data_IF_571637068542
#
_entry.id   IF_571637068542
#
_cell.length_a   1.000
_cell.length_b   1.000
_cell.length_c   1.000
_cell.angle_alpha   90.00
_cell.angle_beta   90.00
_cell.angle_gamma   90.00
#
_symmetry.space_group_name_H-M   'P 1'
#
loop_
_entity.id
_entity.type
_entity.pdbx_description
1 polymer ?
#
# COMPACT_ATOMS: atom_id res chain seq x y z
N UNK A 1 41.69 -32.01 64.85
CA UNK A 1 41.48 -32.48 64.07
C UNK A 1 40.18 -31.51 63.29
N UNK A 2 39.31 -30.28 63.54
CA UNK A 2 38.22 -29.78 62.80
C UNK A 2 39.19 -28.57 61.94
N UNK A 3 40.18 -27.84 61.96
CA UNK A 3 40.56 -27.11 61.70
C UNK A 3 41.14 -27.44 59.77
N UNK A 4 42.09 -28.48 60.19
CA UNK A 4 41.91 -29.23 58.65
C UNK A 4 41.06 -29.42 57.66
N UNK A 5 40.07 -29.92 58.45
CA UNK A 5 38.64 -30.17 57.68
C UNK A 5 38.05 -29.19 56.80
N UNK A 6 38.28 -28.09 57.66
CA UNK A 6 37.91 -26.79 56.87
C UNK A 6 38.71 -26.24 56.24
N UNK A 7 39.91 -26.33 56.15
CA UNK A 7 40.65 -26.00 55.00
C UNK A 7 40.88 -26.63 53.79
N UNK A 8 41.04 -28.01 53.78
CA UNK A 8 40.22 -28.48 53.06
C UNK A 8 38.81 -28.53 52.01
N UNK A 9 38.08 -28.12 52.88
CA UNK A 9 36.58 -27.84 52.53
C UNK A 9 36.48 -26.48 51.44
N UNK A 10 37.19 -25.42 52.16
CA UNK A 10 37.22 -24.07 51.54
C UNK A 10 38.40 -24.52 50.45
N UNK A 11 39.21 -24.60 50.45
CA UNK A 11 39.95 -25.41 49.11
C UNK A 11 39.60 -25.83 48.10
N UNK A 12 38.31 -26.91 48.12
CA UNK A 12 37.72 -27.58 47.65
C UNK A 12 36.70 -26.16 46.55
N UNK A 13 36.09 -25.74 47.62
CA UNK A 13 35.14 -24.84 47.01
C UNK A 13 36.16 -23.64 46.44
N UNK A 14 36.97 -23.19 46.59
CA UNK A 14 38.11 -22.18 46.08
C UNK A 14 38.25 -22.85 44.35
N UNK A 15 38.96 -24.49 44.41
CA UNK A 15 38.84 -25.13 43.30
C UNK A 15 37.71 -25.31 42.70
N UNK A 16 36.62 -25.48 42.53
CA UNK A 16 35.12 -25.40 42.12
C UNK A 16 35.07 -24.18 41.63
N UNK A 17 35.58 -23.24 42.06
CA UNK A 17 34.79 -21.92 41.45
C UNK A 17 36.50 -21.03 40.75
N UNK A 18 37.53 -21.93 40.74
CA UNK A 18 39.02 -21.70 39.90
C UNK A 18 38.86 -21.90 38.96
N UNK A 19 38.22 -23.53 38.95
CA UNK A 19 38.44 -24.47 37.27
C UNK A 19 36.97 -24.20 36.35
N UNK A 20 36.82 -23.37 35.93
CA UNK A 20 36.01 -22.89 34.75
C UNK A 20 34.72 -23.13 34.39
N UNK A 21 33.99 -22.45 34.04
CA UNK A 21 32.51 -22.56 33.83
C UNK A 21 32.51 -24.05 32.70
N UNK A 22 31.65 -24.71 32.87
CA UNK A 22 31.60 -26.02 31.83
C UNK A 22 32.32 -25.98 30.90
N UNK A 23 33.95 -25.89 30.18
CA UNK A 23 34.36 -26.10 28.89
C UNK A 23 34.16 -27.41 28.65
N UNK A 24 33.58 -27.72 26.95
CA UNK A 24 32.98 -28.95 26.27
C UNK A 24 33.90 -30.46 26.95
N UNK A 25 33.08 -30.89 27.58
CA UNK A 25 33.42 -32.02 28.57
C UNK A 25 33.12 -33.54 27.57
N UNK A 26 32.62 -33.46 26.44
CA UNK A 26 31.81 -34.63 26.03
C UNK A 26 32.06 -34.47 24.43
N UNK A 27 32.54 -35.69 23.42
CA UNK A 27 32.88 -35.64 21.93
C UNK A 27 31.45 -35.29 21.27
N UNK A 28 30.12 -35.46 21.92
CA UNK A 28 29.19 -35.28 21.19
C UNK A 28 28.59 -33.45 21.80
N UNK A 29 29.47 -32.60 22.05
CA UNK A 29 29.19 -31.56 22.48
C UNK A 29 29.28 -30.71 21.25
N UNK A 30 28.94 -29.67 20.67
CA UNK A 30 29.59 -29.02 19.70
C UNK A 30 29.06 -27.20 20.01
N UNK A 31 30.17 -26.20 20.02
CA UNK A 31 29.76 -25.06 20.03
C UNK A 31 28.93 -24.30 18.94
N UNK A 32 28.11 -23.30 19.31
CA UNK A 32 26.82 -22.69 18.51
C UNK A 32 27.35 -22.53 16.79
N UNK A 33 26.89 -22.80 16.13
CA UNK A 33 27.00 -22.32 13.98
C UNK A 33 26.13 -21.88 14.30
N UNK A 34 25.46 -20.44 13.29
CA UNK A 34 24.75 -19.75 12.40
C UNK A 34 24.47 -20.72 11.63
N UNK A 35 23.58 -21.15 11.69
CA UNK A 35 22.11 -21.53 10.11
C UNK A 35 21.11 -20.12 9.86
N UNK A 36 20.92 -19.40 10.21
CA UNK A 36 20.41 -18.31 9.76
C UNK A 36 20.90 -16.90 10.25
N UNK A 37 21.16 -16.08 9.96
CA UNK A 37 21.61 -14.57 10.53
C UNK A 37 21.23 -13.41 9.80
N UNK A 38 20.41 -12.86 10.64
CA UNK A 38 19.72 -11.40 10.53
C UNK A 38 20.29 -10.52 9.63
N UNK A 39 19.03 -10.19 8.56
CA UNK A 39 18.96 -9.23 7.88
C UNK A 39 18.67 -7.95 7.95
N UNK A 40 19.69 -6.88 7.39
CA UNK A 40 18.76 -5.33 7.10
C UNK A 40 17.36 -4.92 6.49
N UNK A 41 16.75 -4.45 7.19
CA UNK A 41 15.24 -4.65 6.73
C UNK A 41 14.72 -2.65 6.99
N UNK A 42 14.10 -2.53 6.34
CA UNK A 42 12.91 -1.16 5.87
C UNK A 42 11.49 -1.63 6.41
N UNK A 43 11.16 -0.96 7.44
CA UNK A 43 9.58 -0.80 8.02
C UNK A 43 9.05 0.47 7.50
N UNK A 44 7.88 -0.03 6.94
CA UNK A 44 7.39 1.52 6.69
C UNK A 44 6.72 2.42 7.50
N UNK A 45 6.28 3.58 7.62
CA UNK A 45 6.04 4.57 8.98
C UNK A 45 4.25 4.41 8.67
N UNK A 46 3.47 4.36 9.53
CA UNK A 46 2.17 4.48 9.38
C UNK A 46 1.05 2.96 9.10
N UNK A 47 1.97 2.04 9.78
CA UNK A 47 0.99 0.50 9.84
C UNK A 47 1.21 0.98 11.34
N UNK A 48 -0.78 0.71 11.64
CA UNK A 48 -1.01 0.45 13.12
C UNK A 48 -1.26 -1.00 13.87
N UNK A 49 -0.51 -1.68 12.97
CA UNK A 49 -0.31 -3.00 13.48
C UNK A 49 0.56 -3.91 12.95
N UNK A 50 1.61 -3.51 12.69
CA UNK A 50 3.24 -4.15 12.48
C UNK A 50 3.50 -4.80 12.94
N UNK A 51 4.51 -5.77 12.57
CA UNK A 51 5.29 -6.41 13.43
C UNK A 51 7.01 -6.28 12.88
N UNK A 52 8.02 -6.66 13.30
CA UNK A 52 9.53 -6.65 12.60
C UNK A 52 9.78 -8.17 13.03
N UNK A 53 10.42 -8.40 12.65
CA UNK A 53 10.83 -10.28 13.03
C UNK A 53 12.13 -10.27 12.85
N UNK A 54 13.04 -10.01 13.47
CA UNK A 54 15.10 -10.49 12.87
C UNK A 54 15.44 -11.93 13.06
N UNK A 55 15.46 -12.31 12.27
CA UNK A 55 16.06 -13.93 12.09
C UNK A 55 17.34 -14.35 12.90
N UNK A 56 17.18 -15.20 13.70
CA UNK A 56 18.52 -15.89 13.84
C UNK A 56 18.46 -17.39 14.48
N UNK A 57 19.00 -18.05 13.79
CA UNK A 57 19.09 -19.29 14.20
C UNK A 57 20.76 -20.21 14.18
N UNK A 58 21.01 -20.86 15.31
CA UNK A 58 22.44 -21.83 15.42
C UNK A 58 21.91 -23.30 15.85
N UNK A 59 22.73 -23.93 14.80
CA UNK A 59 22.94 -25.35 15.32
C UNK A 59 23.99 -25.60 16.79
N UNK A 60 23.60 -26.16 17.49
CA UNK A 60 24.34 -26.37 19.37
C UNK A 60 24.31 -27.44 19.93
N UNK A 61 24.99 -28.19 20.53
CA UNK A 61 24.34 -29.41 21.25
C UNK A 61 25.42 -29.06 22.33
N UNK A 62 25.06 -28.91 23.65
CA UNK A 62 23.21 -28.67 23.95
C UNK A 62 22.70 -27.50 23.07
N UNK A 63 21.49 -27.10 22.60
CA UNK A 63 20.66 -25.83 21.98
C UNK A 63 21.23 -24.80 22.82
N UNK A 64 21.37 -23.88 21.92
CA UNK A 64 22.05 -22.55 22.41
C UNK A 64 20.73 -21.23 22.60
N UNK A 65 21.13 -20.75 24.04
CA UNK A 65 20.45 -19.75 24.64
C UNK A 65 20.73 -17.97 23.55
N UNK A 66 19.77 -17.32 23.22
CA UNK A 66 20.07 -16.55 22.64
C UNK A 66 19.65 -15.07 23.36
N UNK A 67 20.46 -13.87 22.33
CA UNK A 67 20.13 -12.67 23.41
C UNK A 67 20.26 -11.93 22.05
N UNK A 68 20.20 -10.41 22.14
CA UNK A 68 19.71 -9.35 20.91
C UNK A 68 20.62 -8.03 21.83
N UNK A 69 21.31 -7.50 21.02
CA UNK A 69 22.03 -6.43 21.10
C UNK A 69 21.25 -5.49 20.06
N UNK A 70 20.86 -4.17 20.99
CA UNK A 70 20.85 -3.12 19.76
C UNK A 70 22.14 -1.48 19.74
N UNK A 71 22.68 -1.41 19.14
CA UNK A 71 23.89 -0.76 18.97
C UNK A 71 24.72 -0.80 20.51
N UNK A 72 25.04 -2.30 20.49
CA UNK A 72 25.45 -2.40 21.64
C UNK A 72 24.99 -2.90 23.04
N UNK A 73 24.00 -2.37 23.04
CA UNK A 73 23.05 -2.82 24.42
C UNK A 73 22.33 -3.78 24.39
N UNK A 74 22.10 -4.52 25.09
CA UNK A 74 21.06 -5.63 25.00
C UNK A 74 20.02 -5.63 25.43
N UNK A 75 18.99 -6.14 24.29
CA UNK A 75 17.15 -5.98 24.27
C UNK A 75 16.96 -6.34 25.46
N UNK A 76 15.84 -5.71 26.60
CA UNK A 76 15.45 -6.59 27.86
C UNK A 76 13.66 -6.92 27.56
N UNK A 77 14.19 -8.38 26.57
CA UNK A 77 13.00 -9.12 26.13
C UNK A 77 11.84 -9.44 27.43
N UNK A 78 10.89 -9.35 27.48
CA UNK A 78 9.97 -10.03 28.43
C UNK A 78 9.59 -8.64 29.48
N UNK A 79 10.53 -7.54 29.88
CA UNK A 79 10.40 -6.47 30.66
C UNK A 79 9.26 -5.96 29.99
N UNK A 80 9.27 -5.01 28.40
CA UNK A 80 7.99 -4.73 27.69
C UNK A 80 7.58 -5.87 26.73
N UNK A 81 6.34 -5.66 27.00
CA UNK A 81 5.35 -6.61 26.28
C UNK A 81 5.55 -6.28 24.89
N UNK A 82 6.18 -5.85 24.44
CA UNK A 82 6.68 -5.15 23.10
C UNK A 82 7.48 -6.32 22.15
N UNK A 83 8.43 -6.60 22.71
CA UNK A 83 9.83 -7.62 22.42
C UNK A 83 9.55 -9.13 22.67
N UNK A 84 9.68 -9.81 22.06
CA UNK A 84 9.67 -11.32 21.91
C UNK A 84 10.21 -11.66 21.44
N UNK A 85 11.16 -12.89 22.12
CA UNK A 85 11.84 -13.72 21.37
C UNK A 85 11.62 -15.29 21.36
N UNK A 86 11.25 -15.26 20.17
CA UNK A 86 10.51 -17.20 19.87
C UNK A 86 11.92 -17.54 19.35
N UNK A 87 11.96 -18.85 19.60
CA UNK A 87 13.02 -19.54 18.92
C UNK A 87 14.21 -18.57 18.56
N UNK A 88 14.71 -17.93 19.49
CA UNK A 88 16.36 -17.19 18.90
C UNK A 88 15.83 -15.96 18.00
N UNK A 89 15.00 -16.02 17.49
CA UNK A 89 13.78 -14.59 16.99
C UNK A 89 13.81 -13.59 17.10
N UNK A 90 14.24 -12.34 17.27
CA UNK A 90 13.58 -11.01 17.96
C UNK A 90 11.91 -10.37 17.06
N UNK A 91 11.30 -10.53 17.64
CA UNK A 91 9.89 -10.14 17.45
C UNK A 91 9.80 -8.83 18.14
N UNK A 92 9.29 -7.75 17.19
CA UNK A 92 9.44 -6.10 17.46
C UNK A 92 7.65 -5.75 17.27
N UNK A 93 6.69 -6.16 18.20
CA UNK A 93 5.36 -5.56 17.95
C UNK A 93 5.32 -3.75 17.58
N UNK A 94 4.45 -3.56 17.00
CA UNK A 94 4.45 -1.46 16.92
C UNK A 94 5.31 -1.39 16.67
N UNK A 95 6.76 -1.10 15.80
CA UNK A 95 7.93 -0.74 15.56
C UNK A 95 7.67 0.70 15.82
N UNK A 96 8.96 1.71 16.29
CA UNK A 96 8.57 2.90 16.24
C UNK A 96 9.94 3.37 15.90
N UNK A 97 10.16 4.30 15.13
CA UNK A 97 11.42 4.74 14.69
C UNK A 97 12.46 5.72 15.42
N UNK A 98 12.01 6.00 16.75
CA UNK A 98 12.64 6.58 17.51
C UNK A 98 13.91 5.98 18.32
N UNK A 99 12.91 4.53 18.85
CA UNK A 99 13.08 3.39 19.60
C UNK A 99 14.20 2.16 18.65
N UNK A 100 13.35 1.82 17.89
CA UNK A 100 13.32 1.04 17.29
C UNK A 100 14.19 1.06 16.14
N UNK A 101 14.80 2.00 15.72
CA UNK A 101 16.06 2.21 14.55
C UNK A 101 17.78 1.79 15.25
N UNK A 102 18.14 1.12 14.90
CA UNK A 102 19.78 0.37 14.88
C UNK A 102 19.93 -0.65 14.16
N UNK A 103 21.22 -0.59 14.92
CA UNK A 103 22.40 -1.49 14.16
C UNK A 103 21.81 -2.81 15.56
N UNK A 104 21.45 -3.68 14.72
CA UNK A 104 21.01 -5.47 15.00
C UNK A 104 21.98 -6.40 15.50
N UNK A 105 22.68 -7.15 16.27
CA UNK A 105 23.17 -8.15 16.68
C UNK A 105 22.79 -9.26 17.69
N UNK A 106 22.64 -10.68 16.80
CA UNK A 106 22.46 -11.57 17.56
C UNK A 106 23.59 -12.66 17.98
N UNK A 107 23.23 -13.01 19.74
CA UNK A 107 24.15 -13.92 20.70
C UNK A 107 23.87 -14.32 21.17
N UNK A 108 24.45 -16.21 20.05
CA UNK A 108 24.21 -17.76 20.52
C UNK A 108 25.30 -18.17 21.22
N UNK A 109 24.60 -18.57 22.38
CA UNK A 109 25.28 -18.89 23.90
C UNK A 109 25.15 -20.63 24.45
N UNK A 110 26.12 -21.46 24.19
CA UNK A 110 25.87 -22.74 24.91
C UNK A 110 27.21 -22.82 25.78
N UNK A 111 27.39 -23.59 26.57
CA UNK A 111 28.41 -24.21 27.15
C UNK A 111 29.93 -24.00 26.72
N UNK A 112 29.76 -24.55 25.41
CA UNK A 112 31.00 -24.79 24.64
C UNK A 112 31.28 -23.38 23.88
N UNK A 113 30.75 -22.76 24.19
CA UNK A 113 30.93 -20.91 23.32
C UNK A 113 29.87 -20.35 22.89
N UNK A 114 30.19 -18.80 22.29
CA UNK A 114 29.43 -17.77 21.94
C UNK A 114 30.02 -17.07 20.85
N UNK A 115 28.69 -16.70 19.83
CA UNK A 115 29.15 -16.66 18.55
C UNK A 115 28.52 -15.38 18.50
N UNK A 116 28.41 -13.96 18.03
CA UNK A 116 28.10 -13.02 17.61
C UNK A 116 27.43 -12.79 15.87
N UNK A 117 26.47 -12.53 15.24
CA UNK A 117 26.02 -12.41 14.07
C UNK A 117 26.62 -11.06 13.72
N UNK A 118 26.33 -11.33 12.08
CA UNK A 118 26.58 -10.11 11.50
C UNK A 118 25.57 -8.83 12.01
N UNK A 119 25.58 -7.64 11.83
CA UNK A 119 24.90 -6.56 12.07
C UNK A 119 23.91 -6.57 10.90
N UNK A 120 22.55 -6.45 11.20
CA UNK A 120 21.27 -5.93 10.48
C UNK A 120 20.52 -4.59 11.16
N UNK A 121 20.75 -3.78 9.82
CA UNK A 121 19.98 -2.61 10.34
C UNK A 121 18.53 -2.50 10.28
N UNK A 122 17.77 -2.01 11.20
CA UNK A 122 16.53 -2.06 11.36
C UNK A 122 16.20 0.11 10.64
N UNK A 123 16.00 0.31 9.59
CA UNK A 123 15.53 1.59 9.13
C UNK A 123 14.19 1.92 9.26
N UNK A 124 13.20 2.81 9.17
CA UNK A 124 11.83 3.31 9.08
C UNK A 124 11.94 4.29 7.17
N UNK A 125 10.66 3.80 6.80
CA UNK A 125 10.84 4.05 5.45
C UNK A 125 9.91 4.82 5.70
N UNK A 126 10.41 6.58 5.34
CA UNK A 126 9.38 7.75 5.19
C UNK A 126 8.73 7.74 3.91
N UNK A 127 6.95 7.39 3.94
CA UNK A 127 6.33 7.82 2.21
C UNK A 127 6.53 9.32 2.21
N UNK A 128 7.24 9.39 0.66
CA UNK A 128 7.50 10.68 0.50
C UNK A 128 6.21 11.52 0.69
N UNK A 129 5.89 12.51 1.23
CA UNK A 129 4.72 13.52 1.06
C UNK A 129 4.49 13.59 -0.57
N UNK A 130 2.83 13.88 -1.01
CA UNK A 130 2.73 13.66 -2.34
C UNK A 130 3.52 15.87 -2.68
N UNK A 131 4.38 15.90 -3.29
CA UNK A 131 4.77 17.04 -3.99
C UNK A 131 2.98 17.96 -4.39
N UNK A 132 2.90 19.14 -4.12
CA UNK A 132 1.92 19.60 -3.76
C UNK A 132 1.73 20.08 -5.90
N UNK A 133 0.80 19.88 -6.63
CA UNK A 133 0.98 20.48 -7.74
C UNK A 133 1.40 21.58 -8.32
N UNK A 134 1.01 22.83 -7.73
CA UNK A 134 1.25 24.42 -8.08
C UNK A 134 1.76 25.05 -7.18
N UNK A 135 3.15 24.18 -6.79
CA UNK A 135 4.72 24.84 -6.63
C UNK A 135 5.99 25.59 -7.14
N UNK A 136 5.69 24.85 -8.81
CA UNK A 136 6.75 24.75 -9.45
C UNK A 136 6.25 26.38 -10.99
N UNK A 137 7.25 27.19 -10.50
CA UNK A 137 7.34 28.52 -11.59
C UNK A 137 7.88 27.73 -13.00
N UNK A 138 6.93 28.29 -13.92
CA UNK A 138 7.74 27.88 -15.30
C UNK A 138 9.22 28.10 -15.31
N UNK A 139 9.86 27.64 -16.29
CA UNK A 139 11.23 27.65 -16.73
C UNK A 139 11.14 27.83 -18.35
N UNK A 140 11.94 28.70 -18.47
CA UNK A 140 12.22 29.05 -20.04
C UNK A 140 13.71 28.52 -20.47
N UNK A 141 13.73 28.49 -21.89
CA UNK A 141 15.46 28.01 -22.26
C UNK A 141 15.48 28.51 -23.49
N UNK A 142 16.18 29.06 -24.48
CA UNK A 142 16.75 29.31 -25.06
C UNK A 142 17.06 28.29 -26.12
N UNK A 143 16.54 28.17 -27.33
CA UNK A 143 16.89 26.79 -28.42
C UNK A 143 18.40 26.90 -28.81
N UNK A 144 18.44 25.37 -28.49
CA UNK A 144 19.99 24.65 -28.35
C UNK A 144 20.76 25.37 -27.08
N UNK A 145 20.53 25.74 -26.49
CA UNK A 145 20.52 25.69 -24.95
C UNK A 145 20.69 24.28 -24.53
N UNK A 146 21.99 23.55 -23.19
CA UNK A 146 21.29 22.87 -22.08
C UNK A 146 20.54 23.07 -20.87
N UNK A 147 19.68 22.22 -20.30
CA UNK A 147 19.23 23.34 -19.21
C UNK A 147 18.76 21.76 -18.34
N UNK A 148 18.04 22.02 -17.34
CA UNK A 148 17.68 20.90 -16.17
C UNK A 148 16.49 21.58 -15.32
N UNK A 149 15.70 20.50 -15.24
CA UNK A 149 14.87 20.33 -14.30
C UNK A 149 14.46 19.83 -12.95
N UNK A 150 14.68 20.43 -11.80
CA UNK A 150 14.63 19.95 -10.75
C UNK A 150 13.64 19.11 -10.09
N UNK A 151 14.04 17.66 -9.79
CA UNK A 151 12.70 16.69 -9.37
C UNK A 151 12.50 17.03 -7.94
N UNK A 152 13.35 17.70 -7.05
CA UNK A 152 13.39 17.78 -5.28
C UNK A 152 12.24 17.22 -4.71
N UNK A 153 12.48 15.44 -4.50
CA UNK A 153 11.87 14.85 -3.88
C UNK A 153 11.90 15.21 -2.48
N UNK A 154 11.00 14.60 -1.81
CA UNK A 154 10.79 15.31 -0.11
C UNK A 154 11.78 14.42 0.27
N UNK A 155 11.64 14.74 1.76
CA UNK A 155 12.77 13.81 2.27
C UNK A 155 11.96 12.21 2.30
N UNK A 156 13.03 11.37 2.16
CA UNK A 156 12.39 10.11 1.85
C UNK A 156 13.34 8.72 2.02
N UNK A 157 13.40 7.64 2.84
CA UNK A 157 14.07 6.24 3.00
C UNK A 157 13.33 5.08 2.60
N UNK A 158 14.04 4.23 1.72
CA UNK A 158 15.21 3.94 1.46
C UNK A 158 15.69 4.93 0.11
N UNK A 159 16.74 4.75 -0.80
CA UNK A 159 17.00 5.69 -1.94
C UNK A 159 16.15 5.11 -3.12
N UNK A 160 15.28 6.41 -3.56
CA UNK A 160 14.50 6.12 -4.93
C UNK A 160 15.31 6.06 -6.06
N UNK A 161 14.62 5.32 -7.19
CA UNK A 161 15.12 5.61 -8.49
C UNK A 161 13.43 6.61 -9.15
N UNK A 162 13.90 7.35 -10.53
CA UNK A 162 13.54 8.46 -10.80
C UNK A 162 13.62 8.18 -12.32
N UNK A 163 12.63 8.78 -12.53
CA UNK A 163 12.14 8.58 -14.07
C UNK A 163 11.47 9.94 -13.91
N UNK A 164 11.11 10.59 -15.43
CA UNK A 164 10.64 11.52 -15.79
C UNK A 164 9.65 11.31 -16.77
N UNK A 165 8.33 11.54 -17.15
CA UNK A 165 7.09 11.46 -17.78
C UNK A 165 6.80 13.26 -18.74
N UNK A 166 6.55 13.63 -19.76
CA UNK A 166 6.37 14.38 -20.46
C UNK A 166 4.44 14.64 -20.60
N UNK A 167 3.86 15.64 -20.26
CA UNK A 167 3.00 15.73 -20.85
C UNK A 167 1.86 15.08 -19.71
N UNK A 168 1.77 13.58 -20.35
CA UNK A 168 1.21 12.88 -19.38
C UNK A 168 1.34 11.16 -19.29
N UNK A 169 0.97 11.15 -17.89
CA UNK A 169 1.23 9.36 -17.65
C UNK A 169 0.77 8.39 -18.19
N UNK A 170 1.56 7.93 -19.15
CA UNK A 170 3.05 7.52 -18.78
C UNK A 170 4.16 7.51 -20.19
N UNK A 171 4.16 8.64 -20.55
CA UNK A 171 4.86 8.96 -21.44
C UNK A 171 6.02 9.78 -20.81
N UNK A 172 7.07 8.27 -20.36
CA UNK A 172 8.02 8.45 -19.91
C UNK A 172 9.42 8.83 -21.02
N UNK A 173 10.13 9.38 -20.60
CA UNK A 173 11.37 9.98 -21.78
C UNK A 173 12.54 8.96 -21.44
N UNK A 174 12.62 8.33 -22.67
CA UNK A 174 13.64 7.38 -23.27
C UNK A 174 15.02 8.30 -23.60
N UNK A 175 15.82 7.82 -22.35
CA UNK A 175 16.98 8.45 -22.72
C UNK A 175 18.22 7.62 -24.12
N UNK A 176 17.46 7.78 -24.99
CA UNK A 176 17.74 6.61 -25.99
C UNK A 176 18.93 7.32 -27.17
N UNK A 177 18.90 8.55 -27.26
CA UNK A 177 20.06 9.63 -28.01
C UNK A 177 20.55 10.14 -27.64
N UNK A 178 20.76 9.99 -26.05
CA UNK A 178 21.82 10.77 -24.95
C UNK A 178 21.53 12.15 -25.12
N UNK A 179 20.81 12.84 -25.56
CA UNK A 179 19.85 14.16 -25.31
C UNK A 179 19.13 14.75 -23.63
N UNK A 180 18.70 13.63 -23.54
CA UNK A 180 17.76 13.23 -21.95
C UNK A 180 18.60 13.02 -21.30
N UNK A 181 19.19 13.05 -20.48
CA UNK A 181 19.92 12.24 -18.91
C UNK A 181 18.64 12.60 -17.55
N UNK A 182 18.85 11.89 -16.42
CA UNK A 182 18.02 11.46 -15.67
C UNK A 182 19.12 11.16 -14.44
N UNK A 183 19.12 12.07 -13.71
CA UNK A 183 20.11 11.60 -12.61
C UNK A 183 19.06 10.57 -11.88
N UNK A 184 19.79 9.69 -11.44
CA UNK A 184 19.35 8.71 -10.22
C UNK A 184 19.89 9.28 -9.15
N UNK A 185 20.74 9.98 -8.50
CA UNK A 185 21.06 10.71 -7.23
C UNK A 185 20.28 11.89 -6.89
N UNK A 186 20.20 12.59 -7.70
CA UNK A 186 19.53 14.07 -7.68
C UNK A 186 17.81 13.92 -8.09
N UNK A 187 17.59 12.97 -9.13
CA UNK A 187 16.19 12.96 -9.74
C UNK A 187 15.99 14.16 -10.64
N UNK A 188 17.21 15.01 -10.95
CA UNK A 188 17.06 15.68 -12.04
C UNK A 188 17.30 15.30 -12.99
N UNK A 189 16.31 15.73 -13.89
CA UNK A 189 16.36 15.66 -15.43
C UNK A 189 16.62 17.06 -16.66
N UNK A 190 18.09 16.31 -17.26
CA UNK A 190 18.82 16.86 -17.82
C UNK A 190 18.75 17.03 -19.30
N UNK A 191 18.33 18.26 -20.21
CA UNK A 191 18.30 18.60 -21.88
C UNK A 191 19.49 18.61 -22.05
N UNK A 192 20.63 18.09 -22.81
CA UNK A 192 21.68 18.57 -23.52
C UNK A 192 21.81 19.69 -24.37
N UNK A 193 20.61 19.71 -25.52
CA UNK A 193 20.09 20.81 -26.39
C UNK A 193 18.74 21.32 -26.32
N UNK A 194 17.68 22.28 -26.53
CA UNK A 194 16.70 22.82 -26.30
C UNK A 194 16.40 22.40 -27.58
N UNK A 195 14.92 21.93 -28.06
CA UNK A 195 13.76 22.20 -29.43
C UNK A 195 12.87 22.73 -28.98
N UNK A 196 12.36 23.49 -30.15
CA UNK A 196 11.03 24.13 -29.58
C UNK A 196 9.52 22.70 -29.53
N UNK A 197 9.98 21.51 -29.63
CA UNK A 197 9.48 20.44 -30.22
C UNK A 197 9.74 20.10 -28.36
N UNK A 198 10.20 20.13 -27.58
CA UNK A 198 10.23 20.16 -26.36
C UNK A 198 9.64 20.68 -24.91
N UNK A 199 8.86 21.68 -25.49
CA UNK A 199 7.84 22.60 -24.79
C UNK A 199 6.84 21.77 -24.80
N UNK A 200 6.42 21.36 -22.97
CA UNK A 200 5.85 21.00 -22.61
C UNK A 200 5.65 20.85 -20.53
N UNK A 201 4.79 20.27 -20.28
CA UNK A 201 4.95 20.01 -18.90
C UNK A 201 5.51 18.54 -18.41
N UNK A 202 6.43 19.00 -17.79
CA UNK A 202 7.71 18.00 -17.26
C UNK A 202 7.03 17.37 -15.64
N UNK A 203 7.18 16.36 -15.91
CA UNK A 203 6.87 15.41 -13.97
C UNK A 203 7.70 14.33 -13.49
N UNK A 204 8.45 14.72 -12.42
CA UNK A 204 9.05 13.94 -11.66
C UNK A 204 8.14 12.81 -10.85
N UNK A 205 8.87 11.16 -11.53
CA UNK A 205 7.85 9.99 -11.18
C UNK A 205 9.17 9.43 -10.49
N UNK A 206 8.89 9.40 -8.71
CA UNK A 206 9.82 8.68 -8.35
C UNK A 206 9.24 7.35 -7.73
N UNK A 207 10.19 6.62 -7.82
CA UNK A 207 9.97 4.57 -7.06
C UNK A 207 11.07 4.34 -6.01
N UNK A 208 10.34 3.87 -5.09
CA UNK A 208 11.89 2.87 -3.47
C UNK A 208 12.38 2.22 -4.98
N UNK A 209 13.85 2.27 -4.72
CA UNK A 209 14.66 1.23 -5.31
C UNK A 209 14.89 -0.05 -4.08
N UNK A 210 14.28 -1.17 -4.35
CA UNK A 210 14.42 -2.37 -3.19
C UNK A 210 15.20 -2.98 -3.14
N UNK A 211 16.78 -2.35 -4.16
CA UNK A 211 18.24 -3.50 -3.83
C UNK A 211 18.77 -3.42 -3.09
N UNK A 212 18.42 -2.39 -1.85
CA UNK A 212 19.35 -2.19 -0.62
C UNK A 212 18.78 -3.04 0.72
N UNK A 213 17.41 -3.92 -0.01
CA UNK A 213 16.35 -3.55 1.10
C UNK A 213 16.29 -5.45 1.78
N UNK A 214 16.98 -5.85 2.08
CA UNK A 214 17.07 -7.54 1.89
C UNK A 214 16.07 -8.39 3.17
N UNK A 215 15.34 -8.57 2.56
CA UNK A 215 13.65 -8.89 3.91
C UNK A 215 13.36 -7.54 3.95
N UNK A 216 12.82 -6.84 3.02
CA UNK A 216 11.91 -5.66 3.39
C UNK A 216 10.68 -6.29 4.19
N UNK A 217 10.00 -6.03 5.26
CA UNK A 217 9.04 -5.95 5.49
C UNK A 217 7.86 -5.25 4.75
N UNK A 218 8.51 -4.59 4.17
CA UNK A 218 7.10 -4.45 2.68
C UNK A 218 6.24 -5.47 2.58
N UNK A 219 5.48 -5.85 3.23
CA UNK A 219 4.23 -6.87 2.07
C UNK A 219 4.37 -6.48 1.02
N UNK A 220 5.07 -6.45 0.05
CA UNK A 220 4.99 -6.39 -1.20
C UNK A 220 3.37 -6.91 -1.30
N UNK A 221 2.08 -6.35 -1.27
CA UNK A 221 0.93 -6.81 -1.01
C UNK A 221 0.38 -7.61 -2.44
N UNK A 222 0.72 -8.02 -2.10
CA UNK A 222 0.34 -9.47 -3.56
C UNK A 222 -1.26 -9.56 -4.10
N UNK A 223 -0.96 -8.76 -4.52
CA UNK A 223 -2.45 -8.70 -4.98
C UNK A 223 -2.42 -9.58 -5.92
N UNK A 224 -3.70 -10.47 -6.45
CA UNK A 224 -3.27 -11.97 -6.65
C UNK A 224 -5.16 -11.37 -7.51
N UNK A 225 -5.28 -11.43 -8.75
CA UNK A 225 -6.89 -11.19 -9.28
C UNK A 225 -6.88 -12.94 -9.30
N UNK A 226 -8.20 -13.20 -9.30
CA UNK A 226 -8.76 -14.34 -9.05
C UNK A 226 -9.91 -14.70 -9.92
N UNK A 227 -10.68 -15.55 -10.29
CA UNK A 227 -12.30 -15.38 -10.44
C UNK A 227 -12.83 -15.59 -8.83
N UNK A 228 -13.95 -14.97 -9.29
CA UNK A 228 -14.62 -15.09 -7.89
C UNK A 228 -15.13 -16.52 -7.46
N UNK A 229 -15.08 -16.66 -5.94
CA UNK A 229 -15.67 -18.27 -5.52
C UNK A 229 -16.98 -17.80 -4.59
N UNK A 230 -17.98 -18.68 -4.16
CA UNK A 230 -19.29 -18.25 -3.38
C UNK A 230 -18.53 -18.30 -1.99
N UNK A 231 -17.80 -18.54 -1.18
CA UNK A 231 -17.39 -17.75 -0.19
C UNK A 231 -17.03 -16.32 -0.22
N UNK A 232 -16.48 -15.76 -0.80
CA UNK A 232 -16.28 -14.53 -1.29
C UNK A 232 -17.56 -13.56 -1.19
N UNK A 233 -18.86 -14.17 -1.03
CA UNK A 233 -20.28 -13.62 -1.73
C UNK A 233 -20.34 -12.31 -0.51
N UNK A 234 -20.35 -12.62 0.80
CA UNK A 234 -20.59 -10.96 1.25
C UNK A 234 -19.67 -10.11 1.43
N UNK A 235 -18.21 -10.18 1.45
CA UNK A 235 -17.70 -9.43 1.30
C UNK A 235 -17.37 -8.59 -0.32
N UNK A 236 -18.02 -9.18 -0.92
CA UNK A 236 -18.30 -8.82 -2.57
C UNK A 236 -19.29 -7.72 -2.46
N UNK A 237 -20.90 -8.13 -1.32
CA UNK A 237 -21.75 -7.68 -1.23
C UNK A 237 -21.74 -6.09 -0.99
N UNK A 238 -20.55 -6.57 0.23
CA UNK A 238 -20.34 -5.05 1.14
C UNK A 238 -19.62 -4.35 0.31
N UNK A 239 -18.77 -4.94 -0.29
CA UNK A 239 -17.92 -3.91 -1.05
C UNK A 239 -18.56 -3.36 -2.42
N UNK A 240 -19.53 -3.92 -2.90
CA UNK A 240 -20.34 -3.08 -3.70
C UNK A 240 -21.09 -2.43 -2.98
N UNK A 241 -21.52 -2.68 -2.06
CA UNK A 241 -22.66 -1.00 -1.31
C UNK A 241 -22.18 0.16 -0.54
N UNK A 242 -21.26 -0.16 0.04
CA UNK A 242 -19.90 0.82 0.68
C UNK A 242 -19.88 1.43 -0.42
N UNK A 243 -19.10 1.22 -1.69
CA UNK A 243 -18.26 1.82 -2.41
C UNK A 243 -19.30 2.38 -3.45
N UNK A 244 -20.74 2.16 -3.63
CA UNK A 244 -21.50 3.05 -4.40
C UNK A 244 -22.42 3.99 -3.18
N UNK A 245 -22.25 3.74 -2.49
CA UNK A 245 -22.56 4.55 -0.96
C UNK A 245 -21.91 5.75 -0.85
N UNK A 246 -20.65 5.57 -0.97
CA UNK A 246 -19.65 6.27 -1.06
C UNK A 246 -19.84 7.97 -1.86
N UNK A 247 -20.49 7.74 -3.05
CA UNK A 247 -20.90 8.79 -4.21
C UNK A 247 -22.19 9.86 -3.87
N UNK A 248 -23.05 9.31 -2.38
CA UNK A 248 -23.61 10.52 -1.98
C UNK A 248 -23.42 11.36 -1.99
N UNK A 249 -22.38 11.57 -0.69
CA UNK A 249 -21.46 12.38 -0.73
C UNK A 249 -21.30 14.30 -1.40
N UNK A 250 -20.24 13.60 -2.46
CA UNK A 250 -20.18 13.92 -3.82
C UNK A 250 -21.12 14.85 -4.48
N UNK A 251 -22.53 13.85 -4.86
CA UNK A 251 -23.29 13.52 -5.14
C UNK A 251 -24.39 15.20 -4.85
N UNK A 252 -24.49 15.07 -3.27
CA UNK A 252 -25.12 16.12 -2.77
C UNK A 252 -24.50 17.29 -2.99
N UNK A 253 -23.10 17.54 -2.93
CA UNK A 253 -22.17 18.70 -3.48
C UNK A 253 -22.36 19.26 -4.50
N UNK A 254 -22.07 18.26 -5.81
CA UNK A 254 -22.53 18.54 -7.11
C UNK A 254 -23.66 19.21 -7.36
N UNK A 255 -24.78 18.67 -6.77
CA UNK A 255 -26.53 18.89 -6.63
C UNK A 255 -26.46 20.21 -6.54
N UNK A 256 -26.27 20.73 -5.11
CA UNK A 256 -26.17 21.77 -4.53
C UNK A 256 -25.31 23.08 -5.08
N UNK A 257 -24.28 22.51 -5.70
CA UNK A 257 -23.41 23.40 -6.83
C UNK A 257 -23.97 23.95 -7.85
N UNK A 258 -25.04 23.55 -8.35
CA UNK A 258 -25.80 23.07 -9.56
C UNK A 258 -26.27 24.93 -9.72
N UNK A 259 -26.32 26.18 -10.52
CA UNK A 259 -27.08 27.16 -10.35
C UNK A 259 -28.58 27.56 -10.00
N UNK A 260 -29.43 26.15 -10.37
CA UNK A 260 -30.46 26.46 -10.16
C UNK A 260 -30.62 25.99 -8.88
N UNK A 261 -29.96 25.38 -8.24
CA UNK A 261 -29.75 25.01 -6.65
C UNK A 261 -29.12 26.02 -5.34
N UNK A 262 -28.30 26.72 -6.39
CA UNK A 262 -27.64 27.82 -6.00
C UNK A 262 -28.98 29.03 -5.92
N UNK A 263 -29.27 29.66 -6.78
CA UNK A 263 -30.75 30.33 -6.62
C UNK A 263 -31.76 30.01 -6.06
N UNK A 264 -32.38 28.80 -6.15
CA UNK A 264 -33.57 28.08 -4.43
C UNK A 264 -32.68 28.42 -3.11
N UNK A 265 -31.45 28.09 -2.67
CA UNK A 265 -30.86 29.05 -1.62
C UNK A 265 -30.64 30.06 -0.84
N UNK A 266 -30.53 30.76 -2.10
CA UNK A 266 -30.71 32.14 -1.70
C UNK A 266 -32.44 32.58 -2.15
N UNK A 267 -32.88 32.32 -2.94
CA UNK A 267 -34.66 33.00 -2.63
C UNK A 267 -34.89 32.55 -1.36
N UNK A 268 -34.75 30.75 -0.85
CA UNK A 268 -35.18 30.35 0.37
C UNK A 268 -34.29 31.33 1.49
N UNK A 269 -33.09 31.72 1.37
CA UNK A 269 -32.62 32.23 2.83
C UNK A 269 -33.64 33.68 2.48
N UNK A 270 -33.52 34.32 1.51
CA UNK A 270 -34.20 36.01 1.63
C UNK A 270 -35.63 35.63 2.05
N UNK A 271 -36.91 34.87 1.58
CA UNK A 271 -37.68 34.33 2.07
C UNK A 271 -37.87 34.42 3.65
N UNK A 272 -36.61 33.22 4.10
CA UNK A 272 -36.72 33.27 5.30
C UNK A 272 -36.72 34.14 5.88
N UNK A 273 -35.41 35.05 6.18
CA UNK A 273 -35.25 36.24 6.47
C UNK A 273 -36.05 37.32 6.51
N UNK A 274 -36.89 37.40 5.74
CA UNK A 274 -38.12 38.37 5.55
C UNK A 274 -39.16 37.90 6.99
N UNK A 275 -39.50 36.60 6.05
CA UNK A 275 -40.79 36.12 7.20
C UNK A 275 -40.40 36.00 8.86
N UNK A 276 -39.41 35.59 9.09
CA UNK A 276 -38.74 35.03 10.39
C UNK A 276 -37.66 34.99 11.03
N UNK A 277 -37.13 36.69 10.40
CA UNK A 277 -35.68 36.80 10.97
C UNK A 277 -34.33 35.74 10.30
N UNK A 278 -33.22 36.42 10.84
CA UNK A 278 -32.19 35.35 10.78
C UNK A 278 -33.17 33.74 10.86
N UNK A 279 -33.36 33.16 11.62
CA UNK A 279 -33.62 31.86 12.22
C UNK A 279 -34.72 31.36 10.79
N UNK A 280 -35.56 31.90 10.35
CA UNK A 280 -36.50 31.67 9.27
C UNK A 280 -35.65 31.16 8.18
N UNK A 281 -34.33 32.13 8.10
CA UNK A 281 -33.54 31.46 7.12
C UNK A 281 -32.92 30.65 7.07
N UNK A 282 -32.08 30.31 8.29
CA UNK A 282 -31.15 28.69 8.64
C UNK A 282 -32.51 27.71 8.39
N UNK A 283 -33.47 27.80 8.93
CA UNK A 283 -34.32 26.60 9.05
C UNK A 283 -34.86 26.34 7.17
N UNK A 284 -34.57 27.04 7.01
CA UNK A 284 -35.40 26.72 5.07
C UNK A 284 -34.35 26.67 4.31
N UNK A 285 -33.05 27.22 4.60
CA UNK A 285 -31.78 26.23 3.94
C UNK A 285 -31.76 25.08 4.14
N UNK A 286 -31.47 25.04 5.72
CA UNK A 286 -31.26 23.39 5.98
C UNK A 286 -32.02 22.69 5.79
N UNK A 287 -33.74 23.01 5.44
CA UNK A 287 -34.67 21.71 5.25
C UNK A 287 -34.59 21.33 3.85
N UNK A 288 -34.10 22.70 2.69
CA UNK A 288 -33.72 22.32 1.67
C UNK A 288 -32.54 21.51 1.22
N UNK A 289 -31.35 21.54 1.81
CA UNK A 289 -30.07 21.03 1.97
C UNK A 289 -30.31 19.69 2.53
N UNK A 290 -31.58 18.91 3.08
CA UNK A 290 -31.89 18.00 3.99
C UNK A 290 -32.39 17.09 3.03
N UNK A 291 -33.82 17.86 2.43
CA UNK A 291 -34.46 17.23 1.44
C UNK A 291 -33.18 16.28 0.01
N UNK A 292 -32.47 17.91 -0.33
CA UNK A 292 -31.16 17.52 -1.88
C UNK A 292 -30.42 16.22 -0.88
N UNK A 293 -30.17 16.43 0.26
CA UNK A 293 -29.31 15.12 1.11
C UNK A 293 -30.17 13.87 1.14
N UNK A 294 -31.34 13.56 1.36
CA UNK A 294 -32.33 12.58 1.16
C UNK A 294 -32.55 12.38 -0.06
N UNK A 295 -33.02 13.03 -1.24
CA UNK A 295 -33.48 12.43 -1.96
C UNK A 295 -32.22 11.98 -2.98
N UNK A 296 -30.89 12.35 -2.75
CA UNK A 296 -29.67 11.74 -3.55
C UNK A 296 -28.95 10.35 -2.22
N UNK A 297 -29.62 10.40 -1.20
CA UNK A 297 -29.53 9.00 -0.50
C UNK A 297 -30.71 8.08 -0.53
N UNK A 298 -31.92 8.28 -1.23
CA UNK A 298 -32.82 7.26 -1.76
C UNK A 298 -32.30 6.87 -2.88
N UNK A 299 -31.59 7.81 -3.82
CA UNK A 299 -31.57 6.97 -5.40
C UNK A 299 -31.03 6.11 -5.37
N UNK A 300 -29.41 6.10 -4.57
CA UNK A 300 -28.08 5.57 -4.33
C UNK A 300 -29.05 4.31 -3.41
N UNK A 301 -29.63 4.26 -2.51
CA UNK A 301 -29.63 3.17 -1.52
C UNK A 301 -30.74 2.03 -2.30
N UNK A 302 -31.67 3.00 -2.88
CA UNK A 302 -32.49 2.08 -3.77
C UNK A 302 -32.22 1.82 -5.11
N UNK A 303 -31.30 2.07 -5.75
CA UNK A 303 -29.89 1.19 -6.64
C UNK A 303 -29.15 0.25 -5.89
N UNK A 304 -28.31 0.49 -5.16
CA UNK A 304 -28.19 -0.42 -4.25
C UNK A 304 -28.69 -2.01 -3.66
N UNK A 305 -29.57 -1.69 -3.16
CA UNK A 305 -31.29 -2.68 -2.85
C UNK A 305 -31.28 -2.97 -4.09
N UNK A 306 -31.57 -2.67 -5.66
CA UNK A 306 -32.17 -3.18 -6.87
C UNK A 306 -31.35 -3.92 -7.19
N UNK A 307 -29.70 -3.94 -7.21
CA UNK A 307 -28.90 -4.45 -7.63
C UNK A 307 -28.57 -5.55 -6.77
N UNK A 308 -28.47 -5.46 -5.65
CA UNK A 308 -28.35 -6.27 -4.69
C UNK A 308 -29.88 -7.27 -4.56
N UNK A 309 -31.04 -7.27 -4.97
CA UNK A 309 -31.73 -8.27 -5.33
C UNK A 309 -31.78 -9.14 -6.25
N UNK A 310 -30.96 -8.18 -7.55
CA UNK A 310 -30.87 -8.56 -8.71
C UNK A 310 -29.72 -9.20 -9.58
N UNK A 311 -28.81 -8.84 -10.05
CA UNK A 311 -28.02 -9.32 -10.43
C UNK A 311 -26.87 -9.92 -9.14
N UNK A 312 -27.03 -8.84 -8.17
CA UNK A 312 -25.67 -9.70 -7.36
C UNK A 312 -26.19 -10.21 -6.05
N UNK A 313 -27.70 -11.04 -6.21
CA UNK A 313 -27.98 -11.70 -5.52
C UNK A 313 -27.46 -13.17 -5.88
N UNK A 314 -27.57 -13.24 -6.97
CA UNK A 314 -26.99 -14.93 -7.54
C UNK A 314 -25.96 -14.52 -9.18
N UNK A 315 -24.75 -13.92 -8.15
CA UNK A 315 -23.12 -13.73 -8.81
C UNK A 315 -23.06 -14.38 -9.85
N UNK A 316 -22.93 -15.82 -9.75
CA UNK A 316 -22.70 -16.91 -10.94
C UNK A 316 -23.59 -16.93 -11.46
N UNK A 317 -24.99 -17.28 -11.42
CA UNK A 317 -25.77 -17.33 -12.19
C UNK A 317 -25.55 -15.78 -13.46
N UNK A 318 -25.67 -14.97 -12.55
CA UNK A 318 -25.74 -12.95 -13.27
C UNK A 318 -24.13 -12.81 -14.32
N UNK A 319 -23.21 -13.75 -13.84
CA UNK A 319 -21.81 -12.95 -14.57
C UNK A 319 -21.09 -14.42 -14.83
N UNK A 320 -21.46 -15.33 -14.17
CA UNK A 320 -20.51 -16.39 -14.98
C UNK A 320 -21.18 -18.04 -15.69
N UNK A 321 -22.41 -17.58 -15.92
CA UNK A 321 -23.21 -19.11 -16.49
C UNK A 321 -22.69 -19.19 -17.67
N UNK A 322 -22.19 -18.38 -18.23
CA UNK A 322 -21.70 -18.27 -19.75
C UNK A 322 -20.24 -18.42 -19.86
N UNK A 323 -19.63 -18.99 -20.82
CA UNK A 323 -18.19 -19.04 -20.52
C UNK A 323 -17.52 -18.20 -21.63
N UNK A 324 -18.24 -16.99 -22.20
CA UNK A 324 -17.69 -15.58 -22.57
C UNK A 324 -17.80 -14.33 -21.39
N UNK A 325 -18.56 -14.76 -19.95
CA UNK A 325 -18.89 -14.00 -19.10
C UNK A 325 -17.69 -14.07 -17.87
N UNK A 326 -17.65 -13.33 -17.35
CA UNK A 326 -16.31 -13.44 -15.80
C UNK A 326 -16.76 -12.42 -14.77
N UNK A 327 -16.52 -12.90 -13.73
CA UNK A 327 -16.30 -12.19 -12.84
C UNK A 327 -15.07 -12.49 -11.83
N UNK A 328 -14.19 -10.80 -11.44
CA UNK A 328 -13.17 -11.06 -10.41
C UNK A 328 -12.54 -10.39 -9.50
N UNK A 329 -12.45 -11.22 -8.58
CA UNK A 329 -11.85 -10.46 -7.40
C UNK A 329 -10.48 -10.10 -7.26
N UNK A 330 -10.25 -9.10 -6.63
CA UNK A 330 -8.53 -8.63 -6.41
C UNK A 330 -8.70 -9.00 -4.63
N UNK A 331 -7.47 -10.22 -4.35
CA UNK A 331 -7.17 -10.35 -2.72
C UNK A 331 -6.19 -9.67 -2.77
N UNK A 332 -5.90 -9.80 -1.03
CA UNK A 332 -4.57 -9.44 -0.31
C UNK A 332 -4.04 -10.43 -0.03
N UNK A 333 -2.91 -11.10 -0.48
CA UNK A 333 -2.20 -12.44 -0.20
C UNK A 333 -1.72 -11.88 1.19
N UNK A 334 -2.35 -12.97 1.97
CA UNK A 334 -2.24 -13.27 3.32
C UNK A 334 -3.20 -13.18 4.43
N UNK A 335 -3.98 -12.70 3.75
CA UNK A 335 -5.45 -11.72 4.55
C UNK A 335 -6.53 -12.89 3.66
N UNK A 336 -6.29 -12.75 2.38
CA UNK A 336 -8.21 -13.44 1.72
C UNK A 336 -8.49 -12.52 1.80
N UNK A 337 -8.66 -10.94 1.85
CA UNK A 337 -9.81 -10.20 1.99
C UNK A 337 -9.90 -9.56 0.63
N UNK A 338 -11.04 -9.95 -0.02
CA UNK A 338 -11.53 -9.06 -1.39
C UNK A 338 -11.23 -7.61 -1.20
N UNK A 339 -10.26 -6.94 -2.03
CA UNK A 339 -10.54 -5.44 -1.68
C UNK A 339 -10.81 -4.67 -3.44
N UNK A 340 -11.15 -5.25 -4.34
CA UNK A 340 -11.21 -5.05 -5.91
C UNK A 340 -12.11 -6.04 -6.54
N UNK A 341 -13.21 -5.44 -7.04
CA UNK A 341 -13.93 -6.58 -7.90
C UNK A 341 -14.48 -5.69 -9.34
N UNK A 342 -14.38 -6.63 -10.11
CA UNK A 342 -14.93 -6.67 -11.55
C UNK A 342 -15.66 -7.60 -12.06
N UNK A 343 -16.53 -7.07 -13.48
CA UNK A 343 -17.28 -8.48 -13.94
C UNK A 343 -17.55 -7.47 -15.40
N UNK A 344 -17.38 -8.77 -16.24
CA UNK A 344 -17.81 -8.42 -17.83
C UNK A 344 -18.68 -9.47 -17.98
N UNK A 345 -19.89 -9.22 -19.15
CA UNK A 345 -20.69 -9.91 -19.75
C UNK A 345 -20.75 -9.58 -21.18
N UNK A 346 -20.67 -10.99 -21.73
CA UNK A 346 -20.50 -10.86 -23.15
C UNK A 346 -22.14 -10.46 -23.65
N UNK A 347 -22.06 -9.05 -24.88
CA UNK A 347 -23.01 -9.45 -25.27
C UNK A 347 -22.78 -9.28 -26.77
N UNK A 348 -23.95 -9.07 -27.78
CA UNK A 348 -23.95 -9.27 -29.51
C UNK A 348 -25.00 -7.94 -29.74
N UNK A 349 -24.62 -7.83 -30.55
CA UNK A 349 -25.41 -7.01 -31.40
C UNK A 349 -25.42 -7.04 -33.12
N UNK A 350 -25.91 -7.28 -33.72
CA UNK A 350 -25.90 -8.16 -35.13
C UNK A 350 -25.25 -9.27 -35.08
N UNK A 351 -24.27 -8.94 -35.82
CA UNK A 351 -22.49 -10.00 -36.27
C UNK A 351 -21.63 -9.41 -34.98
N UNK A 352 -21.82 -7.93 -34.25
CA UNK A 352 -20.70 -7.43 -33.88
C UNK A 352 -21.13 -8.69 -32.14
N UNK A 353 -19.60 -8.86 -31.81
CA UNK A 353 -19.80 -9.22 -30.16
C UNK A 353 -18.67 -8.02 -29.63
N UNK A 354 -19.21 -8.05 -28.72
CA UNK A 354 -18.24 -6.88 -27.35
C UNK A 354 -18.70 -7.17 -25.96
N UNK A 355 -17.70 -6.84 -25.18
CA UNK A 355 -17.85 -7.31 -23.48
C UNK A 355 -18.40 -5.53 -22.91
N UNK A 356 -19.17 -6.32 -22.07
CA UNK A 356 -19.55 -5.14 -21.29
C UNK A 356 -19.24 -4.87 -19.52
N UNK A 357 -18.50 -4.04 -19.19
CA UNK A 357 -17.56 -4.09 -18.09
C UNK A 357 -18.86 -3.33 -16.70
N UNK A 358 -18.77 -4.39 -16.18
CA UNK A 358 -19.92 -4.17 -14.82
C UNK A 358 -19.15 -4.27 -13.39
N UNK A 359 -20.13 -3.12 -12.14
CA UNK A 359 -19.43 -3.53 -11.23
C UNK A 359 -17.61 -3.54 -10.83
N UNK A 360 -17.00 -2.63 -11.34
CA UNK A 360 -15.82 -2.32 -11.12
C UNK A 360 -16.34 -1.58 -9.68
N UNK A 361 -15.35 -1.88 -8.72
CA UNK A 361 -15.51 -1.57 -7.22
C UNK A 361 -13.95 -1.59 -6.40
N UNK A 362 -13.25 -0.93 -5.92
CA UNK A 362 -12.18 -0.60 -5.29
C UNK A 362 -12.45 -0.09 -4.18
N UNK A 363 -11.75 -0.75 -2.83
CA UNK A 363 -11.69 -0.76 -1.50
C UNK A 363 -10.64 0.82 -1.30
N UNK A 364 -11.21 1.41 -0.71
CA UNK A 364 -10.79 2.80 -0.36
C UNK A 364 -9.17 2.96 0.19
N UNK A 365 -9.15 1.43 0.87
CA UNK A 365 -7.46 1.45 0.99
C UNK A 365 -6.36 1.18 0.02
N UNK A 366 -7.13 0.73 -0.83
CA UNK A 366 -6.46 0.03 -1.98
C UNK A 366 -6.59 0.81 -3.30
N UNK A 367 -7.63 2.20 -3.66
CA UNK A 367 -7.11 2.93 -4.83
C UNK A 367 -5.55 3.82 -4.90
N UNK A 368 -5.57 4.12 -6.29
CA UNK A 368 -4.45 4.82 -6.23
C UNK A 368 -3.01 3.79 -6.57
N UNK A 369 -3.32 2.76 -6.37
CA UNK A 369 -2.37 1.80 -6.28
C UNK A 369 -2.05 1.18 -7.68
N UNK A 370 -2.53 1.19 -8.45
CA UNK A 370 -2.66 1.16 -9.85
C UNK A 370 -3.68 -0.38 -10.03
N UNK A 371 -4.51 -0.52 -8.53
CA UNK A 371 -5.09 -1.79 -8.93
C UNK A 371 -6.35 -1.93 -9.97
N UNK A 372 -7.03 -0.77 -10.22
CA UNK A 372 -8.29 -0.35 -11.04
C UNK A 372 -7.72 -0.46 -12.90
N UNK A 373 -6.91 -0.34 -12.81
CA UNK A 373 -5.86 -0.80 -14.42
C UNK A 373 -5.46 -2.03 -14.41
N UNK A 374 -5.18 -2.97 -13.45
CA UNK A 374 -4.72 -3.89 -13.73
C UNK A 374 -6.49 -5.26 -13.10
N UNK A 375 -7.26 -4.53 -12.67
CA UNK A 375 -8.44 -5.44 -13.12
C UNK A 375 -9.29 -4.96 -14.59
N UNK A 376 -9.28 -3.61 -14.92
CA UNK A 376 -9.75 -3.34 -16.38
C UNK A 376 -8.79 -3.91 -17.64
N UNK A 377 -7.55 -4.12 -17.23
CA UNK A 377 -6.28 -4.85 -18.20
C UNK A 377 -7.07 -6.24 -18.10
N UNK A 378 -7.23 -6.86 -16.93
CA UNK A 378 -7.59 -8.30 -16.98
C UNK A 378 -9.07 -8.39 -17.50
N UNK A 379 -10.02 -7.99 -17.61
CA UNK A 379 -11.03 -7.73 -18.34
C UNK A 379 -10.69 -7.82 -19.79
N UNK A 380 -10.00 -6.64 -20.15
CA UNK A 380 -9.96 -6.05 -21.68
C UNK A 380 -8.80 -7.64 -22.30
N UNK A 381 -8.08 -8.00 -21.60
CA UNK A 381 -7.42 -9.43 -21.98
C UNK A 381 -8.46 -10.76 -22.33
N UNK A 382 -9.21 -10.72 -21.18
CA UNK A 382 -10.36 -11.78 -21.28
C UNK A 382 -10.82 -11.73 -22.46
N UNK A 383 -11.38 -10.23 -23.09
CA UNK A 383 -12.50 -10.12 -23.90
C UNK A 383 -11.57 -10.54 -25.30
N UNK A 384 -10.26 -10.32 -25.31
CA UNK A 384 -9.43 -10.08 -26.54
C UNK A 384 -8.95 -11.76 -26.79
N UNK A 385 -8.85 -12.26 -25.70
CA UNK A 385 -9.06 -13.78 -25.96
C UNK A 385 -10.35 -14.46 -26.65
N UNK A 386 -11.06 -14.11 -26.35
CA UNK A 386 -12.50 -14.42 -26.50
C UNK A 386 -13.20 -13.66 -28.58
N UNK A 387 -11.80 -13.14 -28.83
CA UNK A 387 -12.48 -12.29 -30.34
C UNK A 387 -13.56 -11.37 -29.88
N UNK A 388 -13.37 -10.46 -28.82
CA UNK A 388 -14.66 -9.67 -28.68
C UNK A 388 -13.99 -8.03 -29.28
N UNK A 389 -14.77 -7.56 -30.08
CA UNK A 389 -14.28 -6.51 -31.21
C UNK A 389 -13.87 -4.84 -30.02
N UNK A 390 -14.78 -4.71 -28.83
CA UNK A 390 -15.03 -3.89 -28.10
C UNK A 390 -15.37 -4.29 -26.58
N UNK A 391 -14.96 -3.34 -25.91
CA UNK A 391 -15.12 -3.35 -24.81
C UNK A 391 -16.19 -1.87 -24.21
N UNK A 392 -17.51 -2.13 -23.73
CA UNK A 392 -18.13 -0.84 -23.70
C UNK A 392 -18.30 -0.63 -21.51
N UNK A 393 -19.12 0.28 -21.43
CA UNK A 393 -19.30 0.37 -19.96
C UNK A 393 -20.24 1.67 -19.81
N UNK A 394 -21.21 1.52 -18.87
CA UNK A 394 -22.25 2.77 -18.37
C UNK A 394 -21.53 3.43 -16.70
N UNK A 395 -21.06 4.67 -16.83
CA UNK A 395 -20.63 4.87 -15.68
C UNK A 395 -21.56 6.85 -15.24
N UNK A 396 -21.58 6.68 -13.99
CA UNK A 396 -22.33 7.93 -14.11
C UNK A 396 -20.64 9.09 -14.13
N UNK A 397 -21.37 10.41 -14.69
CA UNK A 397 -20.63 11.34 -14.47
C UNK A 397 -20.43 12.18 -13.61
N UNK A 398 -21.01 11.93 -12.36
CA UNK A 398 -20.49 12.38 -11.11
C UNK A 398 -19.22 11.15 -10.54
N UNK A 399 -18.52 10.36 -11.05
CA UNK A 399 -17.86 9.38 -10.87
C UNK A 399 -16.30 9.50 -11.66
N UNK A 400 -16.24 10.67 -11.55
CA UNK A 400 -14.93 11.63 -11.92
C UNK A 400 -13.36 10.73 -11.81
N UNK A 401 -13.35 9.72 -10.53
CA UNK A 401 -12.09 9.11 -10.52
C UNK A 401 -12.05 7.69 -11.56
N UNK A 402 -13.85 7.15 -11.99
CA UNK A 402 -14.00 5.85 -12.33
C UNK A 402 -13.11 6.36 -14.09
N UNK A 403 -13.95 7.44 -14.48
CA UNK A 403 -13.60 8.30 -15.69
C UNK A 403 -12.27 8.49 -16.30
N UNK A 404 -12.03 8.91 -15.16
CA UNK A 404 -10.14 8.99 -15.27
C UNK A 404 -9.26 8.01 -15.50
N UNK A 405 -9.83 6.98 -14.95
CA UNK A 405 -9.35 5.83 -14.72
C UNK A 405 -9.67 4.98 -15.96
N UNK A 406 -10.83 4.92 -16.82
CA UNK A 406 -11.10 4.67 -18.26
C UNK A 406 -10.70 5.30 -19.41
N UNK A 407 -10.62 6.42 -18.94
CA UNK A 407 -9.95 7.22 -20.76
C UNK A 407 -8.17 6.69 -20.30
N UNK A 408 -7.65 6.92 -19.07
CA UNK A 408 -6.04 6.08 -18.89
C UNK A 408 -6.12 4.78 -19.60
N UNK A 409 -7.27 4.09 -19.50
CA UNK A 409 -7.19 2.82 -20.48
C UNK A 409 -8.08 3.00 -21.94
N UNK A 410 -7.42 3.93 -22.49
CA UNK A 410 -8.43 4.31 -23.84
C UNK A 410 -10.28 4.43 -23.89
N UNK A 411 -10.45 4.33 -23.08
CA UNK A 411 -12.18 4.28 -23.44
C UNK A 411 -12.16 5.82 -23.91
N UNK A 412 -13.48 5.77 -24.73
CA UNK A 412 -13.79 7.17 -25.04
C UNK A 412 -15.48 7.21 -24.97
N UNK A 413 -15.63 8.22 -24.76
CA UNK A 413 -17.13 8.64 -24.60
C UNK A 413 -18.25 8.51 -25.64
#
# INVERSE_FOLDING_TARGET
MGSLLWLISLSSLALKSALGGDVCVSGHDSGPVFEEQPTSLVYPEGLSQGKVTLSCQARASPAATYRWRVNGTEVQVGMESRYALVAGNLVINSPQPARDAGSYQCLAVNRCGAIVSRAANIKFGCEPPRLPPDARSPQTAYEGVGTFLACQPPTHYPALSYRWFLNEFPSFIQPEDGRWFVSQVTGNLYLAKAEPNDTGSYFCFTTINMEISTKSTFKSMHLTTRRYQDHDKETVLSLFSHGIEEHIWPSVQNAMSSPLSLGFTLGLGITGYLLASGLGALVLVSGWAGLVYYCCHKLYTEFVRDKLQTDMQDIVASYMSQPDDGFWVAETAGEGKVVGMVAVVAKKNGAERYGELFRMNISPSMRRVGLGSRLTQTVLDFCKQRGMTKVVLETSSSQTAGIALYQKMGFKH
#
